data_IF_788604657974
#
_entry.id   IF_788604657974
#
_cell.length_a   1.000
_cell.length_b   1.000
_cell.length_c   1.000
_cell.angle_alpha   90.00
_cell.angle_beta   90.00
_cell.angle_gamma   90.00
#
_symmetry.space_group_name_H-M   'P 1'
#
loop_
_entity.id
_entity.type
_entity.pdbx_description
1 polymer ?
#
# COMPACT_ATOMS: atom_id res chain seq x y z
N UNK A 1 6.90 8.69 20.24
CA UNK A 1 5.65 8.83 19.59
C UNK A 1 5.20 7.09 20.37
N UNK A 2 4.06 7.18 20.60
CA UNK A 2 2.92 6.23 20.95
C UNK A 2 2.27 5.42 20.13
N UNK A 3 2.79 4.19 19.81
CA UNK A 3 1.94 3.47 18.47
C UNK A 3 1.16 4.02 17.85
N UNK A 4 0.03 4.12 18.91
CA UNK A 4 -1.87 4.64 18.25
C UNK A 4 -1.32 6.18 17.14
N UNK A 5 -0.77 6.66 17.80
CA UNK A 5 -0.43 8.15 17.88
C UNK A 5 -0.21 7.91 15.64
N UNK A 6 1.00 6.74 15.52
CA UNK A 6 0.95 6.82 13.83
C UNK A 6 0.18 6.22 13.49
N UNK A 7 -0.03 5.18 13.41
CA UNK A 7 -1.42 4.66 12.88
C UNK A 7 -2.80 5.61 12.27
N UNK A 8 -3.04 6.48 13.50
CA UNK A 8 -4.08 7.38 13.33
C UNK A 8 -3.45 8.46 12.71
N UNK A 9 -2.31 9.11 12.03
CA UNK A 9 -1.48 9.86 11.38
C UNK A 9 -1.52 9.32 9.69
N UNK A 10 -1.66 8.11 9.79
CA UNK A 10 -1.47 7.29 8.88
C UNK A 10 -2.40 6.99 7.80
N UNK A 11 -3.63 6.69 8.32
CA UNK A 11 -5.01 7.03 8.29
C UNK A 11 -5.43 8.04 7.41
N UNK A 12 -4.90 9.12 8.13
CA UNK A 12 -5.11 10.28 7.07
C UNK A 12 -4.30 10.56 6.13
N UNK A 13 -2.99 9.91 5.72
CA UNK A 13 -2.34 10.50 4.50
C UNK A 13 -3.38 9.85 3.33
N UNK A 14 -3.37 10.86 3.03
CA UNK A 14 -3.88 10.69 0.69
C UNK A 14 -3.38 9.41 0.23
N UNK A 15 -2.04 9.17 0.45
CA UNK A 15 -1.21 7.84 -0.67
C UNK A 15 -1.74 6.80 0.14
N UNK A 16 -2.46 6.66 2.01
CA UNK A 16 -2.24 5.47 2.38
C UNK A 16 -4.19 5.38 1.98
N UNK A 17 -4.81 6.29 2.17
CA UNK A 17 -6.36 6.16 1.26
C UNK A 17 -6.42 6.01 0.38
N UNK A 18 -5.67 6.21 -0.77
CA UNK A 18 -5.78 5.79 -1.89
C UNK A 18 -5.46 4.27 -2.69
N UNK A 19 -4.04 3.92 -1.91
CA UNK A 19 -3.64 2.43 -1.58
C UNK A 19 -4.80 1.76 -1.00
N UNK A 20 -5.07 1.96 0.10
CA UNK A 20 -6.26 1.42 1.10
C UNK A 20 -7.44 0.90 -0.04
N UNK A 21 -8.40 2.30 -0.60
CA UNK A 21 -9.20 1.59 -1.43
C UNK A 21 -9.16 0.78 -2.72
N UNK A 22 -7.81 1.09 -3.30
CA UNK A 22 -7.29 0.34 -4.15
C UNK A 22 -7.65 -1.23 -4.27
N UNK A 23 -6.56 -1.61 -2.88
CA UNK A 23 -6.75 -2.92 -2.56
C UNK A 23 -8.24 -3.90 -1.76
N UNK A 24 -9.24 -2.77 -1.55
CA UNK A 24 -10.74 -3.20 -0.85
C UNK A 24 -11.20 -3.32 -2.09
N UNK A 25 -11.44 -2.21 -3.35
CA UNK A 25 -11.62 -2.43 -4.73
C UNK A 25 -11.54 -4.22 -5.16
N UNK A 26 -9.31 -4.56 -4.84
CA UNK A 26 -9.63 -6.06 -5.24
C UNK A 26 -10.05 -7.25 -4.54
N UNK A 27 -10.42 -6.46 -3.51
CA UNK A 27 -10.76 -7.36 -2.94
C UNK A 27 -9.32 -8.18 -1.62
N UNK A 28 -8.35 -7.58 -1.91
CA UNK A 28 -7.22 -8.03 -0.93
C UNK A 28 -7.20 -7.46 0.05
N UNK A 29 -7.05 -8.33 1.15
CA UNK A 29 -6.51 -7.95 2.76
C UNK A 29 -5.17 -7.41 2.88
N UNK A 30 -5.31 -6.41 3.83
CA UNK A 30 -4.48 -5.65 4.18
C UNK A 30 -4.66 -4.90 5.44
N UNK A 31 -3.32 -5.25 6.42
CA UNK A 31 -2.89 -4.50 7.45
C UNK A 31 -1.67 -3.21 7.29
N UNK A 32 -1.53 -2.20 7.88
CA UNK A 32 -0.81 -1.29 8.78
C UNK A 32 -0.13 -2.15 9.48
N UNK A 33 1.04 -2.45 9.12
CA UNK A 33 2.32 -2.90 9.47
C UNK A 33 3.42 -1.61 9.86
N UNK A 34 3.32 -1.18 11.44
CA UNK A 34 4.81 -0.75 11.84
C UNK A 34 6.11 -0.48 11.65
N UNK A 35 7.04 -0.07 11.74
CA UNK A 35 8.55 -0.32 11.76
C UNK A 35 8.83 -0.73 12.63
N UNK A 36 9.89 -1.89 13.34
CA UNK A 36 10.32 -2.19 14.77
C UNK A 36 11.46 -1.36 15.16
N UNK A 37 11.45 -0.17 14.15
CA UNK A 37 12.49 0.90 14.82
C UNK A 37 12.16 2.04 13.75
N UNK A 38 13.33 2.55 13.55
CA UNK A 38 13.08 4.22 12.46
C UNK A 38 12.61 3.59 11.24
N UNK A 39 11.61 4.01 10.95
CA UNK A 39 11.17 3.90 9.51
C UNK A 39 9.79 4.42 8.74
N UNK A 40 9.71 3.75 7.43
CA UNK A 40 8.04 4.29 7.08
C UNK A 40 7.06 3.01 7.40
N UNK A 41 5.98 3.49 7.90
CA UNK A 41 4.80 2.23 7.93
C UNK A 41 5.06 1.82 6.66
N UNK A 42 4.51 0.02 6.53
CA UNK A 42 4.39 -0.49 5.34
C UNK A 42 2.68 -0.64 5.59
N UNK A 43 2.25 -1.13 4.48
CA UNK A 43 0.91 -1.89 4.00
C UNK A 43 1.19 -3.28 3.97
N UNK A 44 0.60 -4.55 4.90
CA UNK A 44 1.16 -6.00 4.49
C UNK A 44 -0.62 -6.56 3.85
N UNK A 45 -0.09 -6.91 2.61
CA UNK A 45 -1.32 -7.49 1.73
C UNK A 45 -1.26 -8.69 2.10
N UNK A 46 -2.31 -9.14 1.91
CA UNK A 46 -2.21 -10.64 2.07
C UNK A 46 -2.87 -11.44 0.29
N UNK A 47 -1.46 -11.96 -0.28
CA UNK A 47 -2.08 -11.99 -1.73
C UNK A 47 -2.86 -13.58 -1.56
N UNK A 48 -3.59 -13.55 -2.71
CA UNK A 48 -4.48 -14.78 -2.96
C UNK A 48 -3.70 -16.21 -3.02
N UNK A 49 -2.34 -16.02 -2.98
CA UNK A 49 -2.11 -17.38 -3.16
C UNK A 49 -1.50 -17.67 -1.97
N UNK A 50 -1.69 -16.96 -0.74
CA UNK A 50 -1.27 -16.77 1.04
C UNK A 50 0.17 -16.27 0.96
N UNK A 51 0.69 -15.36 0.11
CA UNK A 51 2.01 -15.16 0.38
C UNK A 51 2.04 -13.56 1.02
N UNK A 52 2.50 -13.41 1.53
CA UNK A 52 2.21 -12.04 2.51
C UNK A 52 3.12 -10.98 1.47
N UNK A 53 2.74 -9.82 1.24
CA UNK A 53 3.86 -8.52 0.35
C UNK A 53 4.14 -7.31 1.33
N UNK A 54 4.98 -6.74 1.39
CA UNK A 54 5.23 -5.85 2.02
C UNK A 54 5.34 -4.65 1.48
N UNK A 55 4.52 -3.45 1.75
CA UNK A 55 4.71 -2.26 0.78
C UNK A 55 5.14 -0.97 1.63
N UNK A 56 5.78 -0.58 1.95
CA UNK A 56 6.55 1.14 2.47
C UNK A 56 5.48 2.18 2.13
N UNK A 57 4.90 2.67 3.04
CA UNK A 57 3.90 4.34 2.44
C UNK A 57 5.02 5.16 3.39
N UNK A 58 5.28 6.19 2.36
CA UNK A 58 6.11 7.49 3.00
C UNK A 58 4.88 7.82 3.77
N UNK A 59 5.66 8.39 5.08
CA UNK A 59 5.10 8.84 5.96
C UNK A 59 4.66 10.51 6.12
N UNK A 60 5.49 11.50 5.42
CA UNK A 60 5.77 12.38 5.30
C UNK A 60 4.76 12.92 3.80
N UNK A 61 3.64 14.04 4.15
CA UNK A 61 3.27 14.57 3.63
C UNK A 61 3.61 15.19 2.37
N UNK A 62 4.34 14.75 1.43
CA UNK A 62 4.64 15.57 0.29
C UNK A 62 3.67 16.78 0.02
N UNK A 63 4.21 18.47 -0.07
CA UNK A 63 3.04 18.87 -0.56
C UNK A 63 2.38 18.65 -1.66
N UNK A 64 2.34 17.53 -2.93
CA UNK A 64 1.75 17.13 -3.81
C UNK A 64 1.77 15.33 -3.35
N UNK A 65 0.20 14.93 -3.27
CA UNK A 65 0.36 13.33 -3.58
C UNK A 65 -0.04 12.83 -4.61
N UNK A 66 1.13 12.48 -5.14
CA UNK A 66 0.67 11.41 -6.33
C UNK A 66 0.42 10.46 -6.45
N UNK A 67 -0.88 10.19 -5.58
CA UNK A 67 -1.92 8.68 -5.18
C UNK A 67 -1.73 7.95 -6.19
N UNK A 68 -1.88 8.43 -7.73
CA UNK A 68 -2.05 7.74 -9.21
C UNK A 68 -0.74 7.36 -9.49
N UNK A 69 0.58 7.70 -9.13
CA UNK A 69 1.72 6.97 -9.41
C UNK A 69 1.90 6.28 -7.87
N UNK A 70 1.60 6.28 -7.46
CA UNK A 70 1.84 5.34 -6.02
C UNK A 70 0.75 3.88 -6.41
N UNK A 71 -0.63 4.19 -6.66
CA UNK A 71 -1.30 3.21 -6.95
C UNK A 71 -1.00 2.36 -8.31
N UNK A 72 -0.33 3.21 -9.30
CA UNK A 72 0.32 2.44 -10.36
C UNK A 72 1.81 1.57 -9.75
N UNK A 73 2.70 2.37 -9.09
CA UNK A 73 4.04 1.28 -8.37
C UNK A 73 3.34 0.35 -7.87
N UNK A 74 2.08 0.17 -7.02
CA UNK A 74 1.63 -0.88 -5.95
C UNK A 74 0.81 -1.79 -7.10
N UNK A 75 0.10 -1.78 -8.30
CA UNK A 75 -0.48 -2.45 -9.01
C UNK A 75 0.78 -3.26 -9.95
N UNK A 76 2.03 -2.83 -10.09
CA UNK A 76 3.19 -3.07 -11.25
C UNK A 76 3.69 -4.22 -9.62
N UNK A 77 3.93 -3.95 -8.69
CA UNK A 77 4.32 -4.67 -7.41
C UNK A 77 3.28 -5.49 -7.09
N UNK A 78 1.92 -5.82 -7.65
CA UNK A 78 1.02 -6.52 -7.28
C UNK A 78 0.94 -7.95 -8.56
N UNK A 79 1.07 -7.30 -9.70
CA UNK A 79 1.19 -7.87 -10.66
C UNK A 79 3.02 -9.20 -10.76
N UNK A 80 3.85 -8.33 -10.33
CA UNK A 80 5.43 -9.12 -9.84
C UNK A 80 4.77 -10.26 -9.58
N UNK A 81 4.41 -9.78 -8.27
CA UNK A 81 3.56 -10.82 -7.12
C UNK A 81 3.21 -12.00 -7.33
N UNK A 82 2.56 -11.43 -9.01
CA UNK A 82 1.21 -12.92 -9.39
C UNK A 82 0.39 -13.07 -8.83
N UNK A 83 -0.24 -11.65 -8.08
CA UNK A 83 -1.49 -11.71 -7.60
C UNK A 83 -2.33 -10.70 -8.61
N UNK A 84 -2.31 -10.08 -9.40
CA UNK A 84 -2.84 -9.55 -10.68
C UNK A 84 -2.52 -9.86 -11.74
N UNK A 85 -3.31 -10.35 -12.74
CA UNK A 85 -3.13 -10.64 -14.45
C UNK A 85 -2.51 -9.25 -14.40
N UNK A 86 -1.11 -9.67 -15.23
CA UNK A 86 -0.89 -8.34 -16.60
C UNK A 86 -2.26 -7.45 -17.13
N UNK A 87 -2.22 -6.26 -16.90
CA UNK A 87 -3.33 -6.11 -18.05
C UNK A 87 -2.90 -6.61 -19.55
N UNK A 88 -3.23 -7.27 -20.27
CA UNK A 88 -3.18 -7.58 -21.52
C UNK A 88 -2.81 -6.61 -22.37
N UNK A 89 -1.71 -5.92 -22.86
CA UNK A 89 -1.89 -4.83 -23.38
C UNK A 89 -1.99 -5.48 -25.31
N UNK A 90 -3.58 -4.77 -25.12
CA UNK A 90 -3.84 -5.00 -26.57
C UNK A 90 -3.39 -4.18 -27.32
N UNK A 91 -2.77 -4.71 -28.05
CA UNK A 91 -1.98 -4.24 -29.10
C UNK A 91 -1.47 -2.53 -29.63
#
# INVERSE_FOLDING_TARGET
>A
MSRFRLTAKVRKNADYIALSRFLDDLGLPHEVVQPNAKGHPALRITLPTGTLMDHHIACTPRGWCNAPARVAALRRKLIEAGALAKPHSIV
#
